data_IF_692524960709
#
_entry.id   IF_692524960709
#
_cell.length_a   1.000
_cell.length_b   1.000
_cell.length_c   1.000
_cell.angle_alpha   90.00
_cell.angle_beta   90.00
_cell.angle_gamma   90.00
#
_symmetry.space_group_name_H-M   'P 1'
#
loop_
_entity.id
_entity.type
_entity.pdbx_description
1 polymer ?
#
# COMPACT_ATOMS: atom_id res chain seq x y z
N UNK A 1 -19.53 5.07 -1.72
CA UNK A 1 -21.00 5.42 -0.68
C UNK A 1 -20.61 6.43 0.07
N UNK A 2 -21.45 7.46 0.49
CA UNK A 2 -22.05 8.76 1.06
C UNK A 2 -22.77 8.35 2.37
N UNK A 3 -21.55 8.78 3.61
CA UNK A 3 -23.33 8.74 4.37
C UNK A 3 -22.86 10.40 5.38
N UNK A 4 -24.30 10.67 5.89
CA UNK A 4 -24.09 11.67 6.79
C UNK A 4 -23.32 11.44 7.89
N UNK A 5 -22.61 12.61 8.12
CA UNK A 5 -21.18 12.34 8.67
C UNK A 5 -21.62 12.96 10.67
N UNK A 6 -22.82 13.09 10.60
CA UNK A 6 -23.44 13.22 12.15
C UNK A 6 -23.82 12.19 12.84
N UNK A 7 -25.05 11.75 12.08
CA UNK A 7 -25.55 10.09 12.35
C UNK A 7 -24.97 8.98 11.31
N UNK A 8 -24.28 8.94 10.30
CA UNK A 8 -23.81 7.85 9.60
C UNK A 8 -25.01 7.25 9.04
N UNK A 9 -26.39 8.09 8.45
CA UNK A 9 -27.24 7.38 7.56
C UNK A 9 -26.61 7.46 5.93
N UNK A 10 -27.01 6.30 5.29
CA UNK A 10 -26.80 6.22 4.10
C UNK A 10 -27.20 7.59 3.19
N UNK A 11 -26.77 8.39 2.66
CA UNK A 11 -27.15 9.07 1.17
C UNK A 11 -27.40 8.47 0.27
N UNK A 12 -26.52 7.87 0.04
CA UNK A 12 -26.48 6.82 -1.69
C UNK A 12 -24.97 5.97 -1.16
N UNK A 13 -25.12 5.11 -2.32
CA UNK A 13 -24.19 4.14 -2.82
C UNK A 13 -23.98 3.85 -4.03
N UNK A 14 -22.86 3.51 -4.79
CA UNK A 14 -22.67 3.12 -6.14
C UNK A 14 -21.84 2.20 -6.17
N UNK A 15 -22.23 0.80 -6.29
CA UNK A 15 -21.86 -0.84 -7.00
C UNK A 15 -21.58 -0.88 -8.14
N UNK A 16 -20.06 -0.36 -8.20
CA UNK A 16 -19.40 -1.32 -9.48
C UNK A 16 -19.15 -2.39 -9.90
N UNK A 17 -18.80 -3.46 -8.85
CA UNK A 17 -19.57 -4.52 -8.90
C UNK A 17 -19.72 -5.39 -8.31
N UNK A 18 -21.51 -5.71 -8.63
CA UNK A 18 -22.42 -6.46 -8.27
C UNK A 18 -21.94 -7.95 -8.06
N UNK A 19 -21.93 -8.65 -6.83
CA UNK A 19 -21.54 -9.98 -6.30
C UNK A 19 -20.15 -10.26 -7.05
N UNK A 20 -19.32 -9.41 -6.66
CA UNK A 20 -17.84 -9.87 -6.32
C UNK A 20 -17.40 -10.90 -5.73
N UNK A 21 -16.47 -12.25 -6.16
CA UNK A 21 -16.07 -13.11 -6.39
C UNK A 21 -14.96 -13.20 -6.06
N UNK A 22 -13.92 -12.27 -6.62
CA UNK A 22 -12.71 -12.36 -7.22
C UNK A 22 -11.88 -11.53 -6.24
N UNK A 23 -12.23 -10.56 -4.96
CA UNK A 23 -11.64 -9.81 -4.39
C UNK A 23 -11.49 -8.34 -5.14
N UNK A 24 -11.97 -8.09 -5.76
CA UNK A 24 -11.99 -6.87 -6.45
C UNK A 24 -12.59 -5.99 -6.07
N UNK A 25 -12.22 -5.69 -4.63
CA UNK A 25 -12.07 -4.42 -3.82
C UNK A 25 -12.38 -2.89 -4.50
N UNK A 26 -13.13 -2.10 -4.12
CA UNK A 26 -12.96 -0.97 -5.00
C UNK A 26 -12.64 0.48 -3.53
N UNK A 27 -11.54 0.39 -3.34
CA UNK A 27 -11.26 0.85 -1.77
C UNK A 27 -10.12 2.08 -1.78
N UNK A 28 -9.64 2.14 -2.87
CA UNK A 28 -8.52 3.67 -3.08
C UNK A 28 -9.11 4.82 -2.76
N UNK A 29 -8.11 5.41 -1.91
CA UNK A 29 -8.88 6.55 -1.52
C UNK A 29 -9.27 7.69 -3.00
N UNK A 30 -10.69 7.90 -2.32
CA UNK A 30 -11.91 9.30 -3.15
C UNK A 30 -11.12 10.59 -3.26
N UNK A 31 -10.83 10.63 -4.66
CA UNK A 31 -10.57 12.38 -4.80
C UNK A 31 -11.48 13.35 -4.57
N UNK A 32 -11.87 14.16 -4.79
CA UNK A 32 -13.31 15.04 -4.78
C UNK A 32 -12.47 16.17 -5.55
N UNK A 33 -13.36 16.73 -6.44
CA UNK A 33 -13.02 17.60 -7.69
C UNK A 33 -14.33 18.95 -8.26
N UNK A 34 -13.96 19.51 -9.01
CA UNK A 34 -15.38 20.26 -9.64
C UNK A 34 -14.57 19.59 -11.08
N UNK A 35 -15.68 19.55 -11.85
CA UNK A 35 -15.66 19.22 -13.37
C UNK A 35 -16.72 19.61 -13.97
N UNK A 36 -16.92 20.26 -15.29
CA UNK A 36 -17.85 20.98 -16.15
C UNK A 36 -18.67 19.82 -17.03
N UNK A 37 -19.55 19.40 -16.34
CA UNK A 37 -20.84 18.10 -16.47
C UNK A 37 -21.88 18.98 -17.30
N UNK A 38 -22.56 18.61 -18.67
CA UNK A 38 -23.48 19.60 -19.04
C UNK A 38 -23.36 21.05 -19.76
N UNK A 39 -22.03 21.28 -19.28
CA UNK A 39 -22.32 22.74 -19.48
C UNK A 39 -22.21 23.51 -17.76
N UNK A 40 -22.59 22.61 -16.86
CA UNK A 40 -22.50 23.28 -15.43
C UNK A 40 -21.48 22.93 -14.53
N UNK A 41 -20.41 23.68 -13.65
CA UNK A 41 -19.90 23.33 -12.76
C UNK A 41 -20.58 22.31 -11.67
N UNK A 42 -19.81 21.13 -11.30
CA UNK A 42 -20.21 20.35 -10.09
C UNK A 42 -19.00 19.84 -9.35
N UNK A 43 -19.53 19.45 -8.37
CA UNK A 43 -18.43 18.57 -7.42
C UNK A 43 -18.70 17.31 -7.92
N UNK A 44 -17.52 16.54 -7.74
CA UNK A 44 -17.70 14.91 -8.32
C UNK A 44 -15.85 14.37 -7.05
N UNK A 45 -17.00 13.29 -7.48
CA UNK A 45 -15.81 11.94 -6.42
C UNK A 45 -15.63 10.97 -7.43
N UNK A 46 -14.23 11.07 -7.55
CA UNK A 46 -13.25 10.00 -8.45
C UNK A 46 -12.89 8.64 -7.46
N UNK A 47 -13.34 7.98 -8.06
CA UNK A 47 -13.15 6.86 -7.18
C UNK A 47 -12.54 5.37 -8.12
N UNK A 48 -11.61 4.62 -7.85
CA UNK A 48 -11.03 3.72 -8.28
C UNK A 48 -10.51 2.48 -7.05
N UNK A 49 -10.15 1.67 -7.68
CA UNK A 49 -9.78 0.02 -6.74
C UNK A 49 -9.18 -1.29 -7.61
N UNK A 50 -9.17 -2.29 -7.25
CA UNK A 50 -8.37 -3.53 -7.48
C UNK A 50 -9.87 -4.27 -8.80
N UNK A 51 -10.64 -3.44 -9.29
CA UNK A 51 -11.44 -3.94 -10.26
C UNK A 51 -11.23 -3.20 -11.37
N UNK A 52 -10.18 -2.01 -11.22
CA UNK A 52 -9.49 -1.78 -12.51
C UNK A 52 -10.27 -0.99 -13.71
N UNK A 53 -10.94 -0.15 -13.16
CA UNK A 53 -11.71 0.83 -12.93
C UNK A 53 -11.94 2.27 -12.52
N UNK A 54 -11.88 3.07 -12.99
CA UNK A 54 -11.51 4.77 -12.50
C UNK A 54 -13.19 5.42 -12.74
N UNK A 55 -14.07 5.65 -11.83
CA UNK A 55 -15.38 6.08 -11.93
C UNK A 55 -15.36 7.48 -11.01
N UNK A 56 -16.42 8.23 -12.00
CA UNK A 56 -16.86 9.63 -11.72
C UNK A 56 -18.08 9.58 -11.59
N UNK A 57 -18.54 9.94 -9.48
CA UNK A 57 -20.10 9.97 -9.80
C UNK A 57 -20.33 11.65 -9.20
N UNK A 58 -21.28 11.89 -9.48
CA UNK A 58 -21.89 13.79 -9.03
C UNK A 58 -21.98 13.36 -6.97
N UNK A 59 -21.69 14.17 -6.50
CA UNK A 59 -21.31 14.20 -5.08
C UNK A 59 -22.73 14.35 -4.57
N UNK A 60 -23.33 15.24 -5.15
CA UNK A 60 -25.01 15.30 -4.25
C UNK A 60 -25.54 13.95 -4.25
N UNK A 61 -26.02 13.86 -5.63
CA UNK A 61 -26.98 12.84 -5.82
C UNK A 61 -26.45 10.79 -6.49
N UNK A 62 -24.89 10.71 -6.36
CA UNK A 62 -24.64 9.71 -6.70
C UNK A 62 -24.50 9.04 -7.96
N UNK A 63 -24.97 9.91 -9.31
CA UNK A 63 -25.26 9.74 -10.61
C UNK A 63 -23.61 9.22 -11.17
N UNK A 64 -23.39 8.21 -11.88
CA UNK A 64 -22.35 7.82 -12.38
C UNK A 64 -22.52 8.50 -13.84
N UNK A 65 -21.65 9.39 -13.44
CA UNK A 65 -20.89 10.46 -14.73
C UNK A 65 -20.31 9.96 -15.96
N UNK A 66 -19.07 9.14 -15.82
CA UNK A 66 -18.51 8.02 -16.29
C UNK A 66 -17.74 7.63 -15.63
N UNK A 67 -17.09 6.37 -16.57
CA UNK A 67 -16.61 5.03 -16.02
C UNK A 67 -15.88 3.93 -17.06
N UNK A 68 -14.44 4.43 -16.47
CA UNK A 68 -13.64 4.12 -17.34
C UNK A 68 -12.69 3.13 -17.20
N UNK A 69 -12.36 1.92 -17.47
CA UNK A 69 -11.95 0.70 -17.83
C UNK A 69 -10.26 1.33 -17.81
N UNK A 70 -9.07 0.45 -17.55
CA UNK A 70 -7.95 0.73 -17.22
C UNK A 70 -7.25 -0.78 -16.53
N UNK A 71 -5.98 -0.87 -18.03
CA UNK A 71 -5.44 -2.09 -17.47
C UNK A 71 -5.92 -3.33 -18.40
N UNK A 72 -5.44 -4.32 -18.09
CA UNK A 72 -6.01 -5.48 -18.72
C UNK A 72 -7.41 -6.36 -18.39
N UNK A 73 -7.98 -6.55 -18.69
CA UNK A 73 -8.94 -7.20 -18.20
C UNK A 73 -9.45 -8.38 -19.10
N UNK A 74 -9.97 -9.49 -18.19
CA UNK A 74 -10.03 -11.07 -19.11
C UNK A 74 -10.90 -11.62 -17.41
N UNK A 75 -11.95 -11.97 -17.98
CA UNK A 75 -12.76 -13.01 -16.60
C UNK A 75 -13.15 -12.37 -15.52
N UNK A 76 -13.27 -11.02 -15.48
CA UNK A 76 -13.43 -10.41 -14.45
C UNK A 76 -15.11 -9.77 -13.92
N UNK A 77 -15.59 -10.38 -14.69
CA UNK A 77 -17.05 -10.45 -15.06
C UNK A 77 -18.05 -11.67 -14.89
N UNK A 78 -17.08 -12.60 -14.92
CA UNK A 78 -17.55 -14.09 -14.37
C UNK A 78 -18.61 -14.46 -13.28
N UNK A 79 -19.31 -14.70 -13.64
CA UNK A 79 -20.23 -14.89 -12.13
C UNK A 79 -19.90 -15.96 -11.24
N UNK A 80 -19.00 -16.73 -11.37
CA UNK A 80 -17.78 -17.25 -10.37
C UNK A 80 -17.14 -18.70 -11.52
N UNK A 81 -16.31 -19.94 -10.96
CA UNK A 81 -15.98 -20.78 -11.13
C UNK A 81 -16.67 -22.14 -11.26
N UNK A 82 -16.63 -22.78 -12.16
CA UNK A 82 -17.52 -24.12 -12.00
C UNK A 82 -16.72 -24.88 -10.26
N UNK A 83 -17.46 -26.17 -10.43
CA UNK A 83 -17.14 -27.22 -8.87
C UNK A 83 -15.65 -28.08 -10.10
N UNK A 84 -14.78 -28.26 -9.61
CA UNK A 84 -13.71 -28.75 -10.62
C UNK A 84 -12.86 -27.99 -11.60
N UNK A 85 -13.50 -26.93 -11.61
CA UNK A 85 -12.54 -25.83 -12.78
C UNK A 85 -11.46 -24.76 -12.07
N UNK A 86 -10.78 -24.13 -12.77
CA UNK A 86 -9.96 -22.86 -12.66
C UNK A 86 -10.60 -22.23 -13.60
N UNK A 87 -10.33 -20.38 -13.19
CA UNK A 87 -10.25 -19.22 -13.90
C UNK A 87 -8.95 -18.44 -13.80
N UNK A 88 -8.29 -18.25 -14.57
CA UNK A 88 -7.74 -16.84 -14.81
C UNK A 88 -8.15 -15.78 -14.94
N UNK A 89 -8.24 -14.89 -14.21
CA UNK A 89 -8.70 -13.83 -13.86
C UNK A 89 -7.91 -12.52 -14.24
N UNK A 90 -8.46 -11.40 -14.79
CA UNK A 90 -7.29 -9.67 -14.84
C UNK A 90 -8.45 -8.83 -14.77
N UNK A 91 -8.32 -8.02 -14.02
CA UNK A 91 -7.53 -7.70 -13.00
C UNK A 91 -7.56 -8.98 -12.57
N UNK A 92 -6.31 -9.36 -11.39
CA UNK A 92 -6.84 -10.34 -10.30
C UNK A 92 -6.34 -9.85 -9.07
N UNK A 93 -6.18 -10.92 -8.37
CA UNK A 93 -6.30 -10.38 -6.92
C UNK A 93 -5.39 -8.97 -6.10
N UNK A 94 -4.51 -8.91 -6.75
CA UNK A 94 -3.76 -7.64 -6.27
C UNK A 94 -4.42 -6.24 -7.39
N UNK A 95 -5.16 -6.96 -8.33
CA UNK A 95 -6.25 -5.78 -8.77
C UNK A 95 -5.36 -4.97 -10.22
N UNK A 96 -6.35 -4.05 -10.79
CA UNK A 96 -6.21 -2.61 -11.29
C UNK A 96 -5.52 -1.59 -11.17
N UNK A 97 -6.28 -1.42 -10.19
CA UNK A 97 -5.88 -0.06 -9.24
C UNK A 97 -5.66 -0.34 -7.95
N UNK A 98 -4.59 -0.58 -7.86
CA UNK A 98 -4.05 -1.10 -6.17
C UNK A 98 -3.87 0.15 -5.24
N UNK A 99 -2.98 0.93 -5.82
CA UNK A 99 -2.97 2.29 -5.10
C UNK A 99 -3.42 3.72 -5.36
N UNK A 100 -3.10 4.51 -4.08
CA UNK A 100 -3.43 6.07 -4.71
C UNK A 100 -3.58 7.06 -5.77
N UNK A 101 -4.28 6.98 -6.74
CA UNK A 101 -4.23 8.07 -7.66
C UNK A 101 -3.65 9.39 -7.46
N UNK A 102 -3.52 10.36 -8.67
CA UNK A 102 -3.37 12.03 -7.86
C UNK A 102 -3.89 12.75 -9.24
N UNK A 103 -4.22 13.88 -8.79
CA UNK A 103 -5.12 14.57 -9.46
C UNK A 103 -4.54 15.89 -9.43
N UNK A 104 -4.02 16.66 -11.08
CA UNK A 104 -3.76 18.19 -10.82
C UNK A 104 -4.28 18.49 -12.28
N UNK A 105 -4.42 19.76 -12.31
CA UNK A 105 -5.25 20.15 -13.70
C UNK A 105 -6.63 19.84 -14.13
N UNK A 106 -7.38 19.15 -13.78
CA UNK A 106 -8.47 18.37 -14.16
C UNK A 106 -8.26 16.77 -14.82
N UNK A 107 -6.37 16.35 -14.62
CA UNK A 107 -6.37 14.91 -15.14
C UNK A 107 -5.97 13.95 -13.68
N UNK A 108 -6.59 12.97 -13.79
CA UNK A 108 -6.39 12.01 -12.85
C UNK A 108 -5.23 11.34 -13.70
N UNK A 109 -4.01 10.55 -12.21
CA UNK A 109 -2.83 9.93 -12.64
C UNK A 109 -3.20 8.78 -11.59
N UNK A 110 -2.91 7.34 -13.14
CA UNK A 110 -3.56 6.48 -12.55
C UNK A 110 -2.45 5.27 -12.70
N UNK A 111 -1.74 4.87 -11.28
CA UNK A 111 -1.31 3.57 -11.43
C UNK A 111 -1.85 2.56 -11.59
N UNK A 112 -1.52 2.02 -12.59
CA UNK A 112 -1.99 0.41 -12.77
C UNK A 112 -1.46 -1.06 -12.73
N UNK A 113 -1.31 -2.01 -12.89
CA UNK A 113 -1.47 -3.21 -12.41
C UNK A 113 -2.20 -4.14 -13.31
N UNK A 114 -1.07 -4.72 -14.06
CA UNK A 114 -1.56 -5.93 -15.28
C UNK A 114 -1.10 -7.22 -14.04
N UNK A 115 -1.90 -7.82 -13.71
CA UNK A 115 -1.62 -9.26 -13.13
C UNK A 115 -2.53 -10.23 -13.18
N UNK A 116 -2.23 -11.26 -13.54
CA UNK A 116 -3.26 -12.03 -12.95
C UNK A 116 -3.62 -12.90 -12.33
N UNK A 117 -4.62 -13.57 -11.98
CA UNK A 117 -4.89 -14.23 -10.45
C UNK A 117 -5.44 -15.30 -11.18
N UNK A 118 -5.30 -16.91 -10.43
CA UNK A 118 -5.93 -18.40 -10.82
C UNK A 118 -7.31 -18.44 -10.01
N UNK A 119 -8.55 -18.48 -10.23
CA UNK A 119 -9.43 -18.81 -9.14
C UNK A 119 -9.82 -20.22 -9.20
N UNK A 120 -10.31 -20.85 -8.17
CA UNK A 120 -11.12 -21.62 -8.02
C UNK A 120 -12.14 -21.19 -7.47
N UNK A 121 -13.40 -21.80 -7.03
CA UNK A 121 -14.36 -21.94 -5.70
C UNK A 121 -14.68 -21.61 -4.89
N UNK A 122 -13.46 -21.89 -4.11
CA UNK A 122 -12.74 -22.03 -2.63
C UNK A 122 -11.67 -21.04 -2.59
N UNK A 123 -10.69 -20.76 -3.43
CA UNK A 123 -9.49 -20.15 -3.35
C UNK A 123 -8.99 -19.30 -4.94
N UNK A 124 -7.94 -18.30 -4.40
CA UNK A 124 -7.23 -17.94 -5.43
C UNK A 124 -6.14 -18.47 -5.75
N UNK A 125 -4.96 -18.09 -6.79
CA UNK A 125 -4.04 -18.43 -6.94
C UNK A 125 -3.77 -20.21 -6.69
N UNK A 126 -5.15 -20.56 -7.36
CA UNK A 126 -4.92 -22.14 -7.44
C UNK A 126 -4.84 -22.98 -6.22
N UNK A 127 -4.82 -22.64 -5.36
CA UNK A 127 -4.70 -23.33 -3.74
C UNK A 127 -5.72 -22.90 -2.80
N UNK A 128 -6.29 -23.92 -1.92
CA UNK A 128 -6.94 -22.90 -0.52
C UNK A 128 -6.08 -23.04 0.21
N UNK A 129 -6.19 -21.74 1.49
CA UNK A 129 -5.27 -22.16 2.35
C UNK A 129 -4.02 -20.77 2.08
N UNK A 130 -2.92 -20.95 3.45
CA UNK A 130 -2.31 -19.58 3.22
C UNK A 130 -0.95 -19.79 2.17
N UNK A 131 -0.99 -20.75 1.66
CA UNK A 131 -0.03 -21.31 0.22
C UNK A 131 -0.47 -19.99 -0.86
N UNK A 132 -1.95 -19.29 -0.82
CA UNK A 132 -2.82 -18.90 -1.79
C UNK A 132 -1.82 -17.33 -1.21
N UNK A 133 -1.92 -16.65 -0.23
CA UNK A 133 -0.55 -15.40 -0.23
C UNK A 133 0.83 -15.66 -0.58
N UNK A 134 1.60 -17.19 -0.35
CA UNK A 134 2.68 -17.31 -1.21
C UNK A 134 2.99 -17.17 -2.16
N UNK A 135 1.69 -17.51 -2.94
CA UNK A 135 1.67 -17.75 -4.53
C UNK A 135 1.77 -16.09 -4.94
N UNK A 136 0.68 -15.40 -4.44
CA UNK A 136 0.47 -13.95 -4.69
C UNK A 136 1.70 -13.28 -4.86
N UNK A 137 2.47 -13.61 -3.26
CA UNK A 137 4.16 -13.02 -3.22
C UNK A 137 4.59 -13.28 -4.57
N UNK A 138 4.85 -14.82 -5.08
CA UNK A 138 5.79 -15.13 -6.02
C UNK A 138 5.63 -14.35 -7.34
N UNK A 139 3.80 -14.35 -7.91
CA UNK A 139 3.85 -13.79 -9.36
C UNK A 139 3.54 -12.27 -9.15
N UNK A 140 3.97 -11.47 -8.03
CA UNK A 140 4.61 -9.95 -8.50
C UNK A 140 5.47 -9.70 -9.61
N UNK A 141 6.68 -10.40 -9.90
CA UNK A 141 7.48 -10.60 -10.79
C UNK A 141 6.93 -10.84 -12.46
N UNK A 142 5.95 -11.58 -12.23
CA UNK A 142 5.87 -11.69 -13.40
C UNK A 142 4.33 -10.73 -14.17
N UNK A 143 3.93 -9.93 -13.10
CA UNK A 143 2.65 -8.49 -13.29
C UNK A 143 3.71 -7.43 -14.32
N UNK A 144 2.57 -6.46 -15.10
CA UNK A 144 3.80 -5.09 -15.96
C UNK A 144 2.64 -4.08 -14.75
N UNK A 145 3.09 -2.68 -15.38
CA UNK A 145 2.71 -1.46 -14.67
C UNK A 145 1.99 -0.88 -16.24
N UNK A 146 0.98 -0.56 -15.79
CA UNK A 146 0.82 0.62 -16.53
C UNK A 146 0.45 2.13 -15.81
N UNK A 147 0.96 3.71 -16.82
CA UNK A 147 0.54 4.77 -16.16
C UNK A 147 -0.40 5.54 -17.06
N UNK A 148 -1.74 5.96 -16.03
CA UNK A 148 -2.68 5.99 -17.10
C UNK A 148 -3.04 7.45 -17.04
N UNK A 149 -3.18 8.79 -17.68
CA UNK A 149 -3.75 9.77 -17.55
C UNK A 149 -5.23 10.06 -17.94
N UNK A 150 -6.21 10.42 -17.37
CA UNK A 150 -7.66 10.30 -17.64
C UNK A 150 -8.50 11.98 -17.48
N UNK A 151 -9.04 12.11 -17.96
CA UNK A 151 -9.51 13.84 -18.42
C UNK A 151 -11.07 13.48 -16.96
N UNK A 152 -10.68 14.61 -16.26
CA UNK A 152 -11.63 14.46 -15.24
C UNK A 152 -13.19 14.62 -15.68
N UNK A 153 -13.41 15.53 -17.30
CA UNK A 153 -14.75 16.06 -17.40
C UNK A 153 -15.24 14.83 -18.38
N UNK A 154 -14.82 14.30 -19.33
CA UNK A 154 -15.12 13.14 -20.37
C UNK A 154 -14.72 11.50 -19.70
N UNK A 155 -13.82 11.42 -18.79
CA UNK A 155 -13.34 9.91 -18.29
C UNK A 155 -12.73 9.64 -19.59
N UNK A 156 -12.01 10.01 -20.51
CA UNK A 156 -11.04 9.88 -21.62
C UNK A 156 -9.25 9.82 -21.30
N UNK A 157 -9.12 8.79 -21.80
CA UNK A 157 -7.98 8.53 -21.44
C UNK A 157 -6.98 9.43 -22.57
N UNK A 158 -5.91 10.53 -21.78
CA UNK A 158 -5.22 11.16 -22.90
C UNK A 158 -4.02 10.77 -22.72
N UNK A 159 -2.95 9.50 -21.90
CA UNK A 159 -2.35 8.26 -22.33
C UNK A 159 -1.59 7.61 -21.44
N UNK A 160 -1.08 6.51 -21.69
CA UNK A 160 -1.19 5.72 -21.13
C UNK A 160 0.42 5.59 -21.59
N UNK A 161 1.11 5.17 -20.22
CA UNK A 161 2.96 4.56 -20.77
C UNK A 161 2.92 3.44 -19.75
N UNK A 162 3.59 2.18 -20.51
CA UNK A 162 3.72 0.81 -20.10
C UNK A 162 5.20 0.52 -19.35
N UNK A 163 5.04 -0.32 -18.39
CA UNK A 163 6.18 -0.67 -17.53
C UNK A 163 6.31 -2.26 -17.47
N UNK A 164 7.50 -2.31 -17.51
CA UNK A 164 7.68 -4.00 -17.51
C UNK A 164 7.94 -4.67 -16.35
N UNK A 165 7.55 -3.91 -15.29
CA UNK A 165 7.24 -4.26 -13.35
C UNK A 165 5.79 -3.75 -13.37
N UNK A 166 4.95 -4.19 -11.95
CA UNK A 166 3.94 -3.73 -11.52
C UNK A 166 4.20 -2.54 -10.69
N UNK A 167 3.38 -1.01 -10.59
CA UNK A 167 3.26 -0.03 -9.78
C UNK A 167 2.56 0.03 -8.73
N UNK A 168 3.35 -0.57 -8.13
CA UNK A 168 3.05 -0.78 -6.12
C UNK A 168 2.80 0.35 -5.56
N UNK A 169 3.62 1.49 -6.16
CA UNK A 169 3.36 3.17 -5.52
C UNK A 169 2.17 3.81 -6.20
N UNK A 170 2.08 4.76 -5.16
CA UNK A 170 0.93 5.79 -5.91
C UNK A 170 1.93 6.66 -6.95
N UNK A 171 0.56 7.40 -7.38
CA UNK A 171 1.27 8.78 -7.95
C UNK A 171 1.23 10.20 -7.37
N UNK A 172 2.14 10.86 -7.55
CA UNK A 172 2.21 12.24 -6.81
C UNK A 172 2.43 13.18 -7.74
N UNK A 173 2.17 14.24 -8.03
CA UNK A 173 2.04 15.24 -8.68
C UNK A 173 3.39 16.44 -7.90
N UNK A 174 3.95 16.96 -8.68
CA UNK A 174 4.72 17.63 -7.90
C UNK A 174 5.04 18.75 -9.50
N UNK A 175 4.42 19.81 -9.36
CA UNK A 175 4.60 20.97 -10.52
C UNK A 175 3.87 20.27 -11.65
N UNK A 176 4.77 20.05 -13.13
CA UNK A 176 4.48 19.85 -14.20
C UNK A 176 4.54 18.59 -14.58
N UNK A 177 5.62 17.54 -13.50
CA UNK A 177 5.96 16.81 -13.13
C UNK A 177 4.68 15.25 -12.39
N UNK A 178 4.83 13.74 -12.96
CA UNK A 178 3.92 12.96 -11.94
C UNK A 178 4.99 11.85 -11.64
N UNK A 179 4.94 11.45 -10.48
CA UNK A 179 6.50 10.79 -9.98
C UNK A 179 5.45 9.69 -9.11
N UNK A 180 6.32 8.41 -9.42
CA UNK A 180 5.97 6.98 -8.96
C UNK A 180 6.89 6.17 -8.88
N UNK A 181 7.07 5.02 -8.30
CA UNK A 181 7.72 3.83 -8.34
C UNK A 181 7.25 2.56 -9.14
N UNK A 182 7.99 1.82 -10.11
CA UNK A 182 7.78 0.62 -10.18
C UNK A 182 8.45 -0.51 -8.97
N UNK A 183 7.67 -2.06 -9.10
CA UNK A 183 8.19 -2.49 -7.97
C UNK A 183 9.57 -3.00 -7.76
N UNK A 184 10.40 -2.86 -9.10
CA UNK A 184 11.44 -3.27 -8.86
C UNK A 184 12.55 -1.98 -8.22
N UNK A 185 11.75 -1.09 -7.93
CA UNK A 185 12.47 0.13 -7.08
C UNK A 185 12.78 1.06 -7.91
N UNK A 186 12.79 1.02 -9.63
CA UNK A 186 12.45 2.36 -10.05
C UNK A 186 11.94 3.38 -9.41
N UNK A 187 12.51 4.60 -9.73
CA UNK A 187 11.86 5.77 -9.39
C UNK A 187 11.50 6.56 -10.83
N UNK A 188 10.47 7.04 -11.47
CA UNK A 188 9.90 7.59 -12.58
C UNK A 188 9.68 8.72 -12.44
N UNK A 189 9.91 9.47 -13.08
CA UNK A 189 8.99 11.24 -13.31
C UNK A 189 8.80 11.37 -14.81
N UNK A 190 7.80 11.34 -14.38
CA UNK A 190 7.17 11.58 -16.21
C UNK A 190 6.45 13.04 -16.42
N UNK A 191 6.80 13.90 -17.56
CA UNK A 191 5.58 14.39 -17.72
C UNK A 191 3.78 15.11 -17.78
N UNK A 192 3.57 15.58 -17.06
CA UNK A 192 1.69 15.43 -16.95
C UNK A 192 1.26 15.61 -18.38
N UNK A 193 1.54 16.24 -19.01
CA UNK A 193 1.01 16.49 -20.19
C UNK A 193 1.00 15.23 -21.41
N UNK A 194 2.27 15.05 -21.65
CA UNK A 194 2.75 13.48 -22.67
C UNK A 194 3.04 12.81 -22.50
N UNK A 195 2.92 12.10 -20.91
CA UNK A 195 3.44 10.71 -20.60
C UNK A 195 4.74 10.48 -20.68
N UNK A 196 5.74 11.53 -21.18
CA UNK A 196 7.07 10.76 -21.20
C UNK A 196 7.73 10.94 -20.56
N UNK A 197 8.67 10.27 -20.09
CA UNK A 197 9.68 10.12 -19.39
C UNK A 197 10.24 11.03 -19.03
N UNK A 198 10.73 11.90 -18.16
CA UNK A 198 11.80 13.06 -17.77
C UNK A 198 13.23 13.19 -17.13
N UNK A 199 12.72 11.83 -15.99
CA UNK A 199 14.05 11.67 -14.87
C UNK A 199 13.70 9.96 -14.23
N UNK A 200 14.43 9.18 -14.43
CA UNK A 200 14.81 8.42 -13.09
C UNK A 200 15.65 7.83 -12.51
N UNK A 201 15.58 7.26 -11.81
CA UNK A 201 16.54 6.77 -10.77
C UNK A 201 16.16 5.34 -9.95
N UNK A 202 17.01 4.40 -10.06
CA UNK A 202 17.29 3.05 -9.41
C UNK A 202 17.16 3.05 -7.70
N UNK A 203 16.44 3.02 -6.71
CA UNK A 203 16.54 2.57 -5.34
C UNK A 203 17.35 1.42 -5.10
N UNK A 204 17.95 1.12 -3.89
CA UNK A 204 18.70 0.07 -3.88
C UNK A 204 17.68 -0.72 -2.95
N UNK A 205 16.32 -0.63 -2.72
CA UNK A 205 15.89 -1.72 -2.57
C UNK A 205 14.31 -2.16 -3.56
N UNK A 206 13.63 -2.65 -3.49
CA UNK A 206 12.18 -2.45 -3.71
C UNK A 206 11.15 -1.31 -3.26
N UNK A 207 10.13 -0.84 -4.17
CA UNK A 207 9.46 0.04 -3.60
C UNK A 207 7.65 -0.28 -3.67
N UNK A 208 7.30 -0.29 -2.59
CA UNK A 208 5.54 -0.12 -3.11
C UNK A 208 4.93 0.85 -1.70
N UNK A 209 6.03 1.80 -1.10
CA UNK A 209 5.18 2.89 -0.46
C UNK A 209 5.29 4.02 -2.11
N UNK A 210 4.47 5.02 -1.20
CA UNK A 210 4.35 6.66 -1.68
C UNK A 210 5.50 7.62 -0.97
N UNK A 211 5.72 8.38 -1.48
CA UNK A 211 6.99 9.63 -1.28
C UNK A 211 5.63 10.14 -0.50
N UNK A 212 6.99 11.23 0.36
CA UNK A 212 6.66 12.48 1.30
C UNK A 212 7.21 13.68 0.58
N UNK A 213 6.83 14.70 0.26
CA UNK A 213 7.40 15.86 -0.62
C UNK A 213 7.31 17.36 0.44
N UNK A 214 8.26 17.73 0.07
CA UNK A 214 8.74 19.22 1.41
C UNK A 214 9.45 20.01 0.58
N UNK A 215 8.99 21.15 0.03
CA UNK A 215 10.12 22.07 -0.41
C UNK A 215 10.62 21.84 -1.98
N UNK A 216 11.82 21.40 -1.90
CA UNK A 216 12.62 20.99 -2.90
C UNK A 216 13.14 19.13 -2.88
N UNK A 217 12.63 18.56 -1.76
CA UNK A 217 13.06 17.44 -1.48
C UNK A 217 12.03 16.92 -1.38
N UNK A 218 11.98 15.18 -1.99
CA UNK A 218 11.19 14.07 -2.11
C UNK A 218 11.74 12.95 -1.23
N UNK A 219 11.12 12.28 -0.37
CA UNK A 219 11.20 11.29 0.45
C UNK A 219 10.41 9.97 0.27
N UNK A 220 11.48 8.82 0.25
CA UNK A 220 11.01 7.93 -0.18
C UNK A 220 11.30 6.45 0.19
N UNK A 221 10.10 5.84 1.43
CA UNK A 221 10.68 4.48 1.92
C UNK A 221 10.89 3.27 1.02
N UNK A 222 12.24 2.51 1.17
CA UNK A 222 12.34 2.00 0.04
C UNK A 222 12.65 0.40 1.23
N UNK A 223 12.56 -0.94 1.14
CA UNK A 223 12.65 -1.84 1.41
C UNK A 223 11.78 -2.98 1.49
N UNK A 224 11.26 -3.95 0.31
CA UNK A 224 10.79 -4.92 0.24
C UNK A 224 11.76 -5.81 0.00
N UNK A 225 11.97 -6.63 0.58
CA UNK A 225 13.49 -7.47 0.52
C UNK A 225 14.83 -7.87 0.49
N UNK A 226 14.75 -6.60 0.79
CA UNK A 226 16.20 -6.03 1.26
C UNK A 226 16.62 -4.94 2.78
N UNK A 227 17.59 -4.52 3.37
CA UNK A 227 17.63 -3.67 4.33
C UNK A 227 16.34 -2.33 3.99
N UNK A 228 15.49 -1.93 4.77
CA UNK A 228 14.89 -1.02 5.07
C UNK A 228 15.58 0.44 4.80
N UNK A 229 15.46 1.35 3.76
CA UNK A 229 15.79 2.68 3.65
C UNK A 229 15.13 4.35 3.36
N UNK A 230 15.41 4.74 3.92
CA UNK A 230 14.73 6.37 3.49
C UNK A 230 15.49 7.16 2.39
N UNK A 231 15.21 7.25 1.42
CA UNK A 231 15.71 7.88 -0.02
C UNK A 231 15.68 9.54 0.25
N UNK A 232 16.22 10.33 0.47
CA UNK A 232 16.15 11.65 0.52
C UNK A 232 16.48 12.29 -0.86
N UNK A 233 15.62 12.64 -1.93
CA UNK A 233 16.11 13.16 -2.92
C UNK A 233 16.07 14.84 -2.80
N UNK A 234 17.25 15.30 -3.45
CA UNK A 234 17.13 16.95 -3.19
C UNK A 234 17.24 17.32 -4.47
N UNK A 235 16.38 18.83 -4.83
CA UNK A 235 16.71 19.21 -6.41
C UNK A 235 18.56 19.62 -6.24
N UNK A 236 18.94 19.57 -7.55
CA UNK A 236 20.31 20.30 -7.42
C UNK A 236 21.29 19.41 -6.76
N UNK A 237 21.15 18.44 -5.79
CA UNK A 237 22.19 17.98 -5.27
C UNK A 237 22.71 17.20 -6.27
N UNK A 238 24.29 17.14 -6.14
CA UNK A 238 25.36 16.42 -7.05
C UNK A 238 25.26 15.08 -7.03
N UNK A 239 25.55 14.32 -7.96
CA UNK A 239 24.86 12.31 -8.42
C UNK A 239 26.25 11.72 -6.96
N UNK A 240 26.14 11.35 -6.25
CA UNK A 240 26.71 10.68 -5.28
C UNK A 240 26.84 11.36 -4.18
N UNK A 241 26.14 12.44 -3.54
CA UNK A 241 26.04 12.80 -2.25
C UNK A 241 25.23 11.80 -1.58
N UNK A 242 25.95 10.33 -1.25
CA UNK A 242 24.67 9.71 -0.40
C UNK A 242 25.71 10.14 1.30
N UNK A 243 24.95 11.26 1.74
CA UNK A 243 24.60 11.97 2.82
C UNK A 243 24.38 10.27 3.62
N UNK A 244 25.37 9.30 3.83
CA UNK A 244 25.11 8.45 4.96
C UNK A 244 24.89 9.41 6.03
N UNK A 245 23.42 9.64 6.66
CA UNK A 245 23.38 10.34 7.41
C UNK A 245 24.51 9.87 8.74
N UNK A 246 25.07 10.45 9.60
CA UNK A 246 25.67 9.78 10.81
C UNK A 246 24.68 9.27 11.47
N UNK A 247 23.84 8.35 11.13
CA UNK A 247 23.20 7.29 11.90
C UNK A 247 24.10 6.69 12.66
N UNK A 248 24.07 7.06 13.84
CA UNK A 248 23.92 6.01 14.95
C UNK A 248 23.37 4.91 13.95
N UNK A 249 23.66 3.97 13.46
CA UNK A 249 22.86 2.64 13.54
C UNK A 249 21.96 2.66 14.55
N UNK A 250 21.11 2.94 14.34
CA UNK A 250 19.87 2.24 15.24
C UNK A 250 20.12 0.88 15.05
N UNK A 251 20.72 -0.01 15.92
CA UNK A 251 20.80 -1.45 16.15
C UNK A 251 20.12 -1.60 17.05
N UNK A 252 18.55 -1.63 16.21
CA UNK A 252 17.31 -1.93 16.83
C UNK A 252 17.46 -3.17 17.58
N UNK A 253 18.76 -3.97 18.30
CA UNK A 253 19.15 -4.55 19.64
C UNK A 253 20.08 -3.29 20.30
N UNK A 254 20.28 -2.44 19.99
CA UNK A 254 21.15 -1.95 21.11
C UNK A 254 20.43 -0.18 21.28
N UNK A 255 19.42 -0.70 22.17
CA UNK A 255 18.79 0.72 22.53
C UNK A 255 17.16 0.39 23.50
N UNK A 256 16.90 -0.79 23.31
CA UNK A 256 16.12 -1.64 23.70
C UNK A 256 16.14 -1.27 25.38
N UNK A 257 14.95 -0.20 25.78
CA UNK A 257 14.84 0.05 27.30
C UNK A 257 13.83 -1.30 27.72
N UNK A 258 14.96 -2.04 28.39
CA UNK A 258 13.91 -3.33 29.21
C UNK A 258 13.27 -3.28 30.27
N UNK A 259 13.40 -1.94 30.80
CA UNK A 259 11.96 -1.22 31.92
C UNK A 259 11.32 -0.65 31.24
N UNK A 260 11.08 -0.14 30.28
CA UNK A 260 9.72 0.04 29.67
C UNK A 260 8.99 -1.13 29.17
N UNK A 261 9.82 -2.19 28.21
CA UNK A 261 9.44 -2.79 27.76
C UNK A 261 8.54 -4.40 28.87
N UNK A 262 8.76 -4.29 30.29
CA UNK A 262 8.65 -4.94 31.26
C UNK A 262 7.07 -4.20 31.48
N UNK A 263 7.08 -2.89 31.41
CA UNK A 263 5.94 -2.17 31.45
C UNK A 263 4.77 -2.60 30.56
N UNK A 264 5.01 -2.63 29.42
CA UNK A 264 4.65 -2.65 28.30
C UNK A 264 3.90 -3.70 27.72
N UNK A 265 4.56 -4.79 28.10
CA UNK A 265 4.28 -6.52 27.56
C UNK A 265 4.29 -7.08 28.42
N UNK A 266 4.75 -6.70 29.58
CA UNK A 266 4.41 -7.93 30.57
C UNK A 266 3.33 -7.49 31.81
N UNK A 267 2.86 -6.15 32.25
CA UNK A 267 1.66 -5.62 32.64
C UNK A 267 0.61 -5.62 32.46
N UNK A 268 0.38 -6.32 31.03
CA UNK A 268 -0.83 -6.18 30.26
C UNK A 268 -1.85 -7.50 31.10
N UNK A 269 -1.25 -8.42 31.49
CA UNK A 269 -2.12 -9.60 32.06
C UNK A 269 -2.28 -9.32 33.45
N UNK A 270 -0.82 -8.96 34.31
CA UNK A 270 -0.75 -8.68 35.57
C UNK A 270 -0.56 -7.67 36.48
N UNK A 271 -0.01 -7.24 37.40
CA UNK A 271 0.81 -6.11 38.18
C UNK A 271 1.88 -6.55 38.30
N UNK A 272 3.37 -6.23 38.52
CA UNK A 272 4.32 -6.03 38.22
C UNK A 272 4.86 -6.72 39.96
N UNK A 273 4.01 -6.69 40.71
CA UNK A 273 4.17 -6.91 42.37
C UNK A 273 4.68 -8.15 42.54
N UNK A 274 5.07 -9.31 41.95
CA UNK A 274 5.82 -10.61 41.98
C UNK A 274 7.49 -10.40 41.02
N UNK A 275 7.49 -9.35 40.38
CA UNK A 275 8.59 -8.80 39.59
C UNK A 275 9.53 -7.96 40.91
N UNK A 276 8.82 -6.63 41.18
CA UNK A 276 9.04 -5.94 42.31
C UNK A 276 9.99 -6.60 43.43
N UNK A 277 9.29 -8.05 44.17
CA UNK A 277 9.58 -8.81 45.33
C UNK A 277 10.41 -10.09 44.88
N UNK A 278 11.03 -10.44 44.20
CA UNK A 278 12.12 -11.42 43.73
C UNK A 278 13.09 -10.84 43.59
N UNK A 279 13.94 -11.82 43.77
CA UNK A 279 15.63 -12.21 43.85
C UNK A 279 16.35 -13.06 43.19
N UNK A 280 16.16 -12.95 41.94
CA UNK A 280 16.74 -13.97 40.78
C UNK A 280 17.66 -13.83 40.26
N UNK A 281 18.67 -14.53 39.63
CA UNK A 281 19.92 -14.66 38.45
C UNK A 281 19.25 -14.69 37.15
N UNK A 282 19.88 -14.00 36.37
CA UNK A 282 20.03 -14.22 34.79
C UNK A 282 19.00 -15.45 34.22
N UNK A 283 19.78 -16.69 34.54
CA UNK A 283 18.76 -17.71 33.88
C UNK A 283 17.52 -17.77 34.54
N UNK A 284 17.10 -17.69 36.12
CA UNK A 284 16.13 -17.48 36.60
C UNK A 284 15.03 -16.54 36.34
N UNK A 285 15.76 -15.66 35.87
CA UNK A 285 14.56 -14.69 34.90
C UNK A 285 14.38 -14.72 33.72
N UNK A 286 15.20 -15.39 32.51
CA UNK A 286 15.55 -16.10 31.57
C UNK A 286 13.84 -17.07 31.23
N UNK A 287 13.87 -18.30 32.66
CA UNK A 287 13.08 -19.18 32.55
C UNK A 287 11.56 -18.66 32.80
N UNK A 288 12.02 -17.58 33.63
CA UNK A 288 10.41 -16.67 33.59
C UNK A 288 9.74 -16.37 32.48
N UNK A 289 10.69 -15.26 32.14
CA UNK A 289 10.24 -14.73 31.22
C UNK A 289 9.51 -15.57 29.42
N UNK A 290 10.80 -16.92 29.02
CA UNK A 290 10.53 -17.90 28.54
C UNK A 290 8.51 -18.28 29.03
N UNK A 291 8.30 -18.49 30.15
CA UNK A 291 6.87 -19.07 30.57
C UNK A 291 6.06 -17.77 30.59
N UNK A 292 6.57 -16.54 30.76
CA UNK A 292 5.23 -15.93 30.22
C UNK A 292 4.88 -15.68 28.96
N UNK A 293 6.15 -15.54 27.63
CA UNK A 293 5.93 -15.82 26.30
C UNK A 293 5.17 -17.36 26.15
N UNK A 294 5.39 -18.11 26.68
CA UNK A 294 4.59 -19.53 26.36
C UNK A 294 2.87 -19.29 26.56
N UNK A 295 3.07 -18.40 27.73
CA UNK A 295 1.47 -18.23 28.51
C UNK A 295 1.14 -17.11 27.20
N UNK A 296 1.48 -16.29 26.46
CA UNK A 296 1.11 -15.42 25.57
C UNK A 296 1.56 -13.91 25.58
N UNK A 297 2.59 -13.78 26.61
CA UNK A 297 3.28 -12.74 26.46
C UNK A 297 3.83 -12.51 25.28
N UNK A 298 3.59 -10.76 24.17
CA UNK A 298 4.19 -10.44 22.72
C UNK A 298 5.35 -9.96 22.70
N UNK A 299 6.67 -11.41 23.29
CA UNK A 299 8.13 -10.66 22.74
C UNK A 299 9.14 -11.00 22.01
N UNK A 300 9.76 -10.50 21.14
CA UNK A 300 10.68 -11.06 19.95
C UNK A 300 11.97 -11.63 20.65
N UNK A 301 12.83 -12.54 19.83
CA UNK A 301 14.12 -12.54 20.76
C UNK A 301 14.80 -11.71 21.49
N UNK A 302 14.34 -10.76 20.45
CA UNK A 302 15.58 -9.34 21.14
C UNK A 302 14.95 -8.88 22.22
N UNK A 303 13.56 -8.23 22.18
CA UNK A 303 12.84 -7.79 23.35
C UNK A 303 13.04 -8.73 24.96
N UNK A 304 12.99 -9.82 24.41
CA UNK A 304 13.05 -10.94 25.45
C UNK A 304 14.19 -10.78 26.15
N UNK A 305 15.76 -10.53 25.47
CA UNK A 305 16.79 -10.53 26.04
C UNK A 305 17.48 -9.58 26.66
N UNK A 306 16.35 -8.67 26.56
CA UNK A 306 16.72 -7.06 26.97
C UNK A 306 15.99 -6.77 27.75
N UNK A 307 14.68 -7.54 28.44
CA UNK A 307 14.12 -7.83 29.46
C UNK A 307 14.82 -8.35 30.70
N UNK A 308 15.32 -9.67 29.68
CA UNK A 308 15.96 -10.66 31.47
C UNK A 308 17.14 -10.33 31.48
N UNK A 309 18.05 -9.16 30.69
CA UNK A 309 19.33 -8.21 30.71
C UNK A 309 19.01 -7.27 31.98
N UNK A 310 17.91 -6.75 31.90
CA UNK A 310 17.21 -5.65 33.04
C UNK A 310 16.79 -6.42 34.22
N UNK A 311 15.97 -7.09 34.46
CA UNK A 311 15.65 -7.96 34.85
C UNK A 311 17.08 -8.57 36.19
N UNK A 312 17.52 -8.95 35.55
CA UNK A 312 18.52 -9.30 36.51
C UNK A 312 19.74 -8.54 36.65
N UNK A 313 20.01 -7.22 36.51
CA UNK A 313 20.45 -5.96 37.11
C UNK A 313 19.52 -5.37 37.94
N UNK A 314 18.07 -5.42 37.92
CA UNK A 314 17.64 -4.16 38.67
C UNK A 314 17.09 -5.22 40.28
N UNK A 315 16.33 -6.73 39.50
CA UNK A 315 15.55 -7.30 40.69
C UNK A 315 16.68 -8.69 40.96
#
# INVERSE_FOLDING_TARGET
LALDLEGGELQWYDQPNPHDVFDLDFQSPRILTTATVNGSERTIVIASGKLGRVIANDVETGERLWDTQVGEHQNDDAAGVNPGETLTVMPGTLGGVETPMALADHVVYVPVVNLASTHSPTGFDAVDGPQALENVQTNIPEGRGEFVAIDVTSGDILWTTEYETPIFSGATVINDLVFFATFDGVIHALNRESGEEVWSYQAPAQINAWPAVSGDTIVWPAGLGETPVLLALRLGAAEGEMMEGDGEEIDMEAGLDGAALVEERCTVCHSRERIDNADKTAEEWAATVDRMISNGAMLNDAERDAVIQYLAETH
#
